data_IF_946432882704
#
_entry.id   IF_946432882704
#
_cell.length_a   1.000
_cell.length_b   1.000
_cell.length_c   1.000
_cell.angle_alpha   90.00
_cell.angle_beta   90.00
_cell.angle_gamma   90.00
#
_symmetry.space_group_name_H-M   'P 1'
#
loop_
_entity.id
_entity.type
_entity.pdbx_description
1 polymer ?
#
# COMPACT_ATOMS: atom_id res chain seq x y z
N UNK A 1 8.62 0.88 37.07
CA UNK A 1 7.42 1.27 36.28
C UNK A 1 7.85 2.20 34.95
N UNK A 2 8.91 1.51 34.16
CA UNK A 2 9.47 2.74 33.68
C UNK A 2 9.52 1.51 32.19
N UNK A 3 8.95 0.71 31.94
CA UNK A 3 8.67 -0.27 30.80
C UNK A 3 7.26 0.56 30.36
N UNK A 4 6.45 1.45 30.60
CA UNK A 4 4.88 1.38 30.06
C UNK A 4 5.52 2.80 29.25
N UNK A 5 6.61 3.86 29.78
CA UNK A 5 6.41 4.72 28.91
C UNK A 5 7.79 4.42 27.64
N UNK A 6 8.61 3.46 27.86
CA UNK A 6 9.30 3.07 27.03
C UNK A 6 8.79 2.14 25.92
N UNK A 7 7.65 1.42 25.95
CA UNK A 7 7.08 0.83 25.11
C UNK A 7 6.12 1.58 24.19
N UNK A 8 5.43 2.90 24.79
CA UNK A 8 4.78 3.77 24.20
C UNK A 8 5.86 4.56 23.09
N UNK A 9 6.80 5.08 23.75
CA UNK A 9 7.99 6.14 22.67
C UNK A 9 8.43 5.09 21.56
N UNK A 10 8.47 3.57 22.10
CA UNK A 10 9.08 2.65 20.63
C UNK A 10 7.97 2.55 19.77
N UNK A 11 6.48 2.36 20.48
CA UNK A 11 5.54 2.37 19.70
C UNK A 11 5.12 3.82 18.78
N UNK A 12 5.30 4.41 18.87
CA UNK A 12 5.38 5.92 18.81
C UNK A 12 5.98 6.01 17.58
N UNK A 13 7.76 5.52 17.52
CA UNK A 13 8.62 5.28 16.32
C UNK A 13 8.15 4.52 15.54
N UNK A 14 7.60 3.49 16.03
CA UNK A 14 6.91 2.51 15.01
C UNK A 14 5.98 3.34 14.11
N UNK A 15 5.27 4.35 14.47
CA UNK A 15 4.47 4.85 13.63
C UNK A 15 4.75 5.96 12.48
N UNK A 16 6.14 6.55 12.86
CA UNK A 16 6.30 8.13 12.19
C UNK A 16 7.25 7.24 11.07
N UNK A 17 7.74 8.27 10.29
CA UNK A 17 8.50 8.21 9.09
C UNK A 17 9.89 8.07 9.52
N UNK A 18 11.11 7.45 8.65
CA UNK A 18 11.99 7.14 9.16
C UNK A 18 12.77 8.64 9.23
N UNK A 19 12.73 9.60 8.72
CA UNK A 19 13.43 10.77 8.77
C UNK A 19 12.73 11.32 10.09
N UNK A 20 11.38 11.55 10.48
CA UNK A 20 11.17 12.21 11.87
C UNK A 20 11.60 11.14 13.18
N UNK A 21 12.11 9.72 12.88
CA UNK A 21 12.28 8.39 14.29
C UNK A 21 14.15 9.30 13.87
N UNK A 22 14.95 9.31 13.23
CA UNK A 22 15.79 10.15 12.93
C UNK A 22 16.20 11.25 13.88
N UNK A 23 15.10 12.33 13.84
CA UNK A 23 14.56 13.35 15.00
C UNK A 23 15.00 13.27 16.38
N UNK A 24 14.62 12.40 16.61
CA UNK A 24 14.09 11.75 17.86
C UNK A 24 15.72 11.94 18.58
N UNK A 25 16.44 11.54 18.43
CA UNK A 25 17.82 11.66 19.32
C UNK A 25 18.37 13.08 19.81
N UNK A 26 17.56 13.87 19.33
CA UNK A 26 17.66 15.50 19.03
C UNK A 26 16.69 15.66 20.76
N UNK A 27 15.72 15.36 20.34
CA UNK A 27 15.28 15.66 21.65
C UNK A 27 15.96 14.91 23.21
N UNK A 28 15.77 16.19 23.80
CA UNK A 28 16.19 16.20 25.79
C UNK A 28 15.95 15.53 26.05
N UNK A 29 15.63 14.12 26.17
CA UNK A 29 14.83 13.49 27.22
C UNK A 29 15.55 11.67 26.42
N UNK A 30 16.50 11.51 27.77
CA UNK A 30 16.72 10.00 27.57
C UNK A 30 16.34 9.06 26.94
N UNK A 31 14.88 8.97 27.55
CA UNK A 31 13.96 7.90 26.56
C UNK A 31 14.08 8.02 25.13
N UNK A 32 13.32 9.34 24.66
CA UNK A 32 13.21 9.30 23.48
C UNK A 32 15.04 9.25 22.41
N UNK A 33 15.69 10.02 23.16
CA UNK A 33 16.93 9.72 22.69
C UNK A 33 16.94 7.95 21.92
N UNK A 34 17.74 7.34 23.59
CA UNK A 34 17.71 6.01 23.67
C UNK A 34 16.63 5.42 22.17
N UNK A 35 15.46 5.46 22.34
CA UNK A 35 14.48 4.55 20.88
C UNK A 35 14.79 5.49 19.83
N UNK A 36 15.08 6.62 19.78
CA UNK A 36 15.24 6.93 18.73
C UNK A 36 16.43 6.61 17.69
N UNK A 37 17.97 6.26 18.76
CA UNK A 37 19.51 5.84 18.96
C UNK A 37 18.81 4.17 18.05
N UNK A 38 18.20 3.64 18.45
CA UNK A 38 17.64 2.23 18.22
C UNK A 38 17.40 2.19 17.11
N UNK A 39 16.09 2.71 17.20
CA UNK A 39 15.24 2.80 14.95
C UNK A 39 16.62 3.36 14.36
N UNK A 40 17.47 3.98 14.68
CA UNK A 40 17.90 4.80 13.42
C UNK A 40 19.45 3.53 13.70
N UNK A 41 19.80 2.65 14.20
CA UNK A 41 20.65 1.57 14.33
C UNK A 41 20.09 0.29 13.81
N UNK A 42 18.41 -0.37 13.85
CA UNK A 42 17.97 -1.35 14.06
C UNK A 42 16.79 -1.31 12.76
N UNK A 43 16.15 -0.10 12.62
CA UNK A 43 15.64 -0.02 11.92
C UNK A 43 15.65 -0.43 10.04
N UNK A 44 14.61 -1.05 9.52
CA UNK A 44 14.78 -1.66 8.19
C UNK A 44 13.61 -1.20 7.10
N UNK A 45 13.31 -0.59 6.17
CA UNK A 45 12.28 -0.25 5.82
C UNK A 45 12.54 -0.68 4.33
N UNK A 46 11.61 -1.26 3.61
CA UNK A 46 11.43 -2.25 2.41
C UNK A 46 10.14 -1.82 1.31
N UNK A 47 10.95 -2.05 0.07
CA UNK A 47 10.17 -1.80 -1.01
C UNK A 47 10.12 -3.63 -1.75
N UNK A 48 8.67 -3.95 -2.19
CA UNK A 48 8.77 -5.62 -2.83
C UNK A 48 8.47 -5.21 -4.12
N UNK A 49 8.84 -5.62 -5.00
CA UNK A 49 8.39 -5.29 -6.42
C UNK A 49 8.13 -6.82 -6.95
N UNK A 50 6.82 -7.03 -7.34
CA UNK A 50 6.50 -8.32 -7.96
C UNK A 50 6.26 -8.02 -9.45
N UNK A 51 7.34 -8.59 -10.47
CA UNK A 51 7.09 -8.72 -11.42
C UNK A 51 7.31 -10.13 -12.34
N UNK A 52 6.83 -9.64 -13.50
CA UNK A 52 6.97 -11.18 -14.47
C UNK A 52 7.14 -12.74 -13.53
N UNK A 53 5.90 -13.00 -12.61
CA UNK A 53 6.30 -14.34 -11.90
C UNK A 53 8.02 -14.05 -11.13
N UNK A 54 8.43 -13.46 -11.36
CA UNK A 54 9.30 -12.94 -10.09
C UNK A 54 9.30 -12.25 -9.11
N UNK A 55 9.86 -12.14 -8.05
CA UNK A 55 9.78 -11.34 -6.56
C UNK A 55 10.98 -11.06 -6.38
N UNK A 56 11.47 -9.58 -6.70
CA UNK A 56 12.29 -8.59 -6.82
C UNK A 56 11.90 -8.03 -5.07
N UNK A 57 13.22 -8.07 -4.57
CA UNK A 57 13.27 -7.27 -3.19
C UNK A 57 14.41 -6.16 -3.59
N UNK A 58 13.65 -4.87 -3.42
CA UNK A 58 14.29 -3.61 -3.61
C UNK A 58 14.69 -3.20 -2.39
N UNK A 59 15.54 -3.71 -1.58
CA UNK A 59 16.18 -2.85 -0.07
C UNK A 59 16.96 -1.69 -0.54
N UNK A 60 16.73 -0.81 0.56
CA UNK A 60 17.27 0.23 0.09
C UNK A 60 19.27 0.52 0.44
N UNK A 61 19.11 -0.84 1.31
CA UNK A 61 20.67 -1.33 1.91
C UNK A 61 21.10 -2.70 1.79
N UNK A 62 22.23 -3.75 0.77
CA UNK A 62 22.75 -4.58 1.13
C UNK A 62 22.76 -5.38 2.15
N UNK A 63 22.09 -6.93 1.66
CA UNK A 63 22.29 -8.01 2.32
C UNK A 63 21.59 -9.38 2.55
N UNK A 64 22.23 -10.40 2.72
CA UNK A 64 20.94 -11.81 2.83
C UNK A 64 20.00 -11.68 3.60
N UNK A 65 19.22 -10.98 3.04
CA UNK A 65 17.91 -10.89 3.98
C UNK A 65 16.69 -12.11 3.81
N UNK A 66 16.93 -12.67 3.01
CA UNK A 66 15.79 -13.97 3.08
C UNK A 66 15.86 -14.46 4.28
N UNK A 67 17.00 -14.90 5.01
CA UNK A 67 17.23 -15.80 5.91
C UNK A 67 17.11 -14.96 7.42
N UNK A 68 17.15 -13.98 7.76
CA UNK A 68 16.96 -12.95 8.23
C UNK A 68 15.67 -12.47 9.09
N UNK A 69 14.75 -12.45 7.84
CA UNK A 69 13.65 -12.07 8.32
C UNK A 69 12.55 -13.29 8.08
N UNK A 70 13.05 -14.41 8.83
CA UNK A 70 12.09 -15.90 8.63
C UNK A 70 12.79 -16.24 10.55
N UNK A 71 14.01 -16.12 10.66
CA UNK A 71 14.34 -16.90 11.82
C UNK A 71 14.72 -15.14 12.94
N UNK A 72 14.70 -14.40 12.29
CA UNK A 72 15.00 -12.89 13.30
C UNK A 72 14.05 -12.11 14.03
N UNK A 73 14.27 -11.24 14.12
CA UNK A 73 13.46 -10.72 15.31
C UNK A 73 12.87 -9.44 13.93
N UNK A 74 11.61 -9.31 13.79
CA UNK A 74 11.21 -8.22 12.65
C UNK A 74 10.42 -7.33 12.97
N UNK A 75 10.91 -7.15 14.46
CA UNK A 75 10.05 -6.07 15.66
C UNK A 75 10.32 -3.99 14.39
N UNK A 76 11.63 -4.52 13.88
CA UNK A 76 12.20 -2.91 13.52
C UNK A 76 11.93 -2.95 11.85
N UNK A 77 11.61 -4.00 11.20
CA UNK A 77 11.27 -4.25 9.65
C UNK A 77 9.92 -3.76 9.54
N UNK A 78 9.91 -2.84 8.48
CA UNK A 78 8.76 -2.64 8.08
C UNK A 78 8.83 -2.67 6.35
N UNK A 79 7.21 -3.07 5.44
CA UNK A 79 7.40 -2.98 4.37
C UNK A 79 6.65 -1.56 3.94
N UNK A 80 7.11 -0.76 3.29
CA UNK A 80 6.33 0.68 3.24
C UNK A 80 5.84 0.34 1.75
N UNK A 81 6.11 -0.56 1.01
CA UNK A 81 5.45 -0.67 -0.74
C UNK A 81 5.62 -1.80 -1.29
N UNK A 82 4.71 -2.01 -1.24
CA UNK A 82 4.78 -3.38 -2.45
C UNK A 82 4.01 -3.03 -3.58
N UNK A 83 4.97 -3.30 -4.56
CA UNK A 83 4.28 -2.89 -6.17
C UNK A 83 4.14 -3.84 -7.02
N UNK A 84 3.57 -5.01 -7.35
CA UNK A 84 2.80 -5.77 -7.82
C UNK A 84 2.51 -5.24 -9.63
N UNK A 85 3.12 -5.88 -10.16
CA UNK A 85 3.44 -5.65 -12.23
C UNK A 85 2.48 -6.79 -12.62
N UNK A 86 1.72 -6.98 -13.08
CA UNK A 86 0.94 -7.81 -13.45
C UNK A 86 1.00 -7.87 -14.86
N UNK A 87 1.45 -9.62 -15.02
CA UNK A 87 2.39 -9.63 -16.36
C UNK A 87 1.93 -11.44 -16.48
N UNK A 88 1.88 -11.75 -17.61
CA UNK A 88 1.26 -13.03 -17.98
C UNK A 88 2.47 -14.19 -17.48
N UNK A 89 3.26 -14.04 -16.67
CA UNK A 89 4.05 -15.46 -16.44
C UNK A 89 4.13 -15.85 -14.91
N UNK A 90 3.89 -17.42 -15.40
CA UNK A 90 3.32 -18.53 -14.44
C UNK A 90 4.13 -19.40 -13.51
N UNK A 91 5.71 -18.34 -14.25
CA UNK A 91 6.85 -19.61 -13.75
C UNK A 91 7.47 -19.26 -11.96
N UNK A 92 6.84 -18.68 -11.01
CA UNK A 92 7.48 -19.04 -9.64
C UNK A 92 6.01 -19.34 -8.99
N UNK A 93 5.82 -20.23 -8.22
CA UNK A 93 4.50 -20.69 -7.19
C UNK A 93 4.73 -20.34 -5.76
N UNK A 94 6.54 -21.24 -5.28
CA UNK A 94 6.92 -21.10 -4.33
C UNK A 94 7.25 -19.59 -3.43
N UNK A 95 7.46 -18.84 -4.20
CA UNK A 95 7.69 -17.46 -3.61
C UNK A 95 6.57 -16.66 -3.15
N UNK A 96 4.78 -17.54 -3.43
CA UNK A 96 4.11 -16.63 -2.84
C UNK A 96 3.92 -16.91 -1.57
N UNK A 97 3.75 -18.13 -1.31
CA UNK A 97 3.26 -18.94 -0.08
C UNK A 97 4.49 -18.18 0.76
N UNK A 98 6.05 -17.77 1.02
CA UNK A 98 6.54 -16.99 1.23
C UNK A 98 6.12 -15.31 1.39
N UNK A 99 5.72 -14.78 0.51
CA UNK A 99 5.70 -13.30 0.91
C UNK A 99 4.36 -13.30 1.26
N UNK A 100 3.46 -14.15 1.84
CA UNK A 100 2.24 -14.53 2.07
C UNK A 100 2.33 -14.40 3.86
N UNK A 101 3.44 -15.25 4.31
CA UNK A 101 3.93 -15.59 5.70
C UNK A 101 4.20 -14.03 5.63
N UNK A 102 5.20 -13.09 5.13
CA UNK A 102 6.16 -11.86 5.50
C UNK A 102 5.37 -11.06 5.53
N UNK A 103 3.87 -10.88 4.70
CA UNK A 103 2.70 -9.58 5.00
C UNK A 103 1.83 -9.79 5.91
N UNK A 104 1.87 -10.92 6.92
CA UNK A 104 1.16 -11.22 7.64
C UNK A 104 2.19 -11.03 9.14
N UNK A 105 3.18 -11.12 9.12
CA UNK A 105 4.11 -10.49 10.14
C UNK A 105 4.35 -8.91 9.95
N UNK A 106 4.55 -8.78 8.70
CA UNK A 106 4.93 -7.31 8.58
C UNK A 106 3.76 -6.21 8.30
N UNK A 107 3.48 -5.47 8.79
CA UNK A 107 2.46 -4.72 8.74
C UNK A 107 3.10 -3.74 6.63
N UNK A 108 2.24 -3.79 5.84
CA UNK A 108 2.16 -3.02 4.53
C UNK A 108 1.41 -1.79 4.64
N UNK A 109 2.32 -0.59 4.62
CA UNK A 109 1.75 0.52 4.59
C UNK A 109 0.74 0.54 3.29
N UNK A 110 1.68 0.31 1.83
CA UNK A 110 1.27 1.06 0.81
C UNK A 110 1.28 -0.08 -0.27
N UNK A 111 0.45 -0.61 -0.96
CA UNK A 111 0.25 -1.48 -2.07
C UNK A 111 -0.29 -0.72 -3.66
N UNK A 112 0.84 -1.25 -4.08
CA UNK A 112 0.52 -0.32 -5.84
C UNK A 112 0.43 -1.42 -6.87
N UNK A 113 -0.78 -0.95 -7.45
CA UNK A 113 -1.16 -2.42 -8.41
C UNK A 113 -1.40 -1.57 -9.85
N UNK A 114 -0.25 -2.25 -10.67
CA UNK A 114 -0.06 -1.81 -12.59
C UNK A 114 0.09 -3.16 -13.30
N UNK A 115 -0.59 -2.59 -14.34
CA UNK A 115 -0.57 -3.67 -15.47
C UNK A 115 -1.92 -3.75 -16.01
N UNK A 116 -2.00 -4.33 -17.05
CA UNK A 116 -3.54 -4.40 -18.04
C UNK A 116 -3.91 -5.54 -17.94
N UNK A 117 -3.18 -6.89 -17.29
CA UNK A 117 -3.58 -8.23 -17.81
C UNK A 117 -4.32 -8.69 -16.44
N UNK A 118 -5.07 -9.85 -16.93
CA UNK A 118 -5.86 -10.17 -15.77
C UNK A 118 -4.94 -10.85 -15.05
N UNK A 119 -4.88 -10.54 -13.23
CA UNK A 119 -4.02 -11.44 -12.42
C UNK A 119 -4.07 -12.82 -12.75
N UNK A 120 -3.13 -13.78 -12.36
CA UNK A 120 -3.54 -14.79 -11.80
C UNK A 120 -4.71 -14.91 -10.34
N UNK A 121 -4.81 -16.03 -10.17
CA UNK A 121 -6.11 -16.30 -9.00
C UNK A 121 -4.91 -15.95 -7.73
N UNK A 122 -4.04 -16.59 -8.19
CA UNK A 122 -3.06 -16.09 -6.58
C UNK A 122 -2.28 -14.98 -6.10
N UNK A 123 -2.20 -14.07 -7.47
CA UNK A 123 -1.53 -12.74 -7.47
C UNK A 123 -2.32 -11.96 -6.56
N UNK A 124 -4.18 -12.04 -6.92
CA UNK A 124 -5.37 -11.58 -6.08
C UNK A 124 -5.31 -12.39 -4.93
N UNK A 125 -4.89 -13.17 -4.58
CA UNK A 125 -5.02 -13.59 -3.39
C UNK A 125 -4.26 -13.29 -2.52
N UNK A 126 -2.64 -12.60 -3.23
CA UNK A 126 -1.42 -11.96 -2.30
C UNK A 126 -1.80 -10.53 -2.25
N UNK A 127 -2.61 -9.88 -2.63
CA UNK A 127 -3.01 -8.52 -3.17
C UNK A 127 -4.05 -8.09 -1.72
N UNK A 128 -4.90 -9.60 -0.97
CA UNK A 128 -5.83 -9.56 -0.21
C UNK A 128 -5.36 -9.06 1.37
N UNK A 129 -4.55 -8.15 1.57
CA UNK A 129 -4.06 -7.57 2.87
C UNK A 129 -4.13 -6.07 3.09
N UNK A 130 -4.17 -6.03 4.68
CA UNK A 130 -4.50 -4.66 4.99
C UNK A 130 -3.21 -3.78 4.93
N UNK A 131 -3.84 -2.96 4.14
CA UNK A 131 -2.71 -1.56 3.78
C UNK A 131 -3.40 0.10 3.77
N UNK A 132 -2.58 0.82 4.25
CA UNK A 132 -3.33 2.20 4.44
C UNK A 132 -3.68 3.12 3.23
N UNK A 133 -3.08 2.71 2.28
CA UNK A 133 -2.43 3.15 0.55
C UNK A 133 -2.91 2.16 -0.33
N UNK A 134 -3.48 2.42 -0.77
CA UNK A 134 -3.74 1.21 -2.64
C UNK A 134 -3.94 2.24 -3.79
N UNK A 135 -2.78 2.43 -4.29
CA UNK A 135 -2.16 2.90 -5.66
C UNK A 135 -2.43 1.50 -6.73
N UNK A 136 -3.25 2.21 -7.61
CA UNK A 136 -4.12 0.94 -8.91
C UNK A 136 -4.42 1.69 -10.26
N UNK A 137 -4.33 1.20 -11.48
CA UNK A 137 -4.39 1.74 -12.72
C UNK A 137 -5.97 1.31 -12.24
N UNK A 138 -6.54 2.11 -13.80
CA UNK A 138 -8.26 1.54 -14.05
C UNK A 138 -8.55 0.27 -14.15
N UNK A 139 -7.08 -0.50 -14.92
CA UNK A 139 -7.49 -1.90 -15.08
C UNK A 139 -7.35 -3.31 -13.50
N UNK A 140 -7.55 -2.25 -12.34
CA UNK A 140 -7.37 -3.16 -11.50
C UNK A 140 -8.46 -4.01 -11.15
N UNK A 141 -8.33 -5.68 -10.88
CA UNK A 141 -9.34 -6.62 -10.60
C UNK A 141 -10.29 -6.12 -9.82
N UNK A 142 -11.24 -6.48 -10.04
CA UNK A 142 -12.23 -6.10 -9.54
C UNK A 142 -12.78 -6.92 -7.76
N UNK A 143 -12.34 -8.33 -7.53
CA UNK A 143 -12.05 -8.61 -6.59
C UNK A 143 -11.02 -8.03 -5.42
N UNK A 144 -10.08 -7.30 -5.94
CA UNK A 144 -8.77 -6.80 -4.80
C UNK A 144 -9.75 -5.47 -4.86
N UNK A 145 -10.32 -4.77 -5.85
CA UNK A 145 -10.90 -3.46 -5.30
C UNK A 145 -12.22 -3.65 -4.29
N UNK A 146 -12.63 -4.81 -4.69
CA UNK A 146 -13.92 -5.03 -4.03
C UNK A 146 -13.19 -5.35 -2.18
N UNK A 147 -12.35 -5.89 -1.97
CA UNK A 147 -11.66 -6.34 -0.55
C UNK A 147 -11.26 -4.75 0.32
N UNK A 148 -10.60 -4.40 -1.17
CA UNK A 148 -9.86 -2.95 -0.66
C UNK A 148 -10.64 -1.86 -0.15
N UNK A 149 -12.05 -1.57 -0.87
CA UNK A 149 -12.98 -0.76 -0.38
C UNK A 149 -13.67 -0.85 0.70
N UNK A 150 -14.29 -2.40 0.58
CA UNK A 150 -15.17 -2.51 1.48
C UNK A 150 -14.62 -3.49 2.94
N UNK A 151 -13.11 -3.90 3.06
CA UNK A 151 -13.32 -5.53 3.91
C UNK A 151 -11.79 -4.98 4.81
N UNK A 152 -10.98 -3.76 3.89
CA UNK A 152 -9.88 -3.74 4.57
C UNK A 152 -10.17 -2.71 5.43
N UNK A 153 -10.12 -2.70 6.72
CA UNK A 153 -10.67 -1.32 7.73
C UNK A 153 -9.20 -0.63 7.98
N UNK A 154 -8.12 -0.79 7.42
CA UNK A 154 -6.76 0.21 7.65
C UNK A 154 -6.78 0.91 6.38
N UNK A 155 -7.77 0.90 5.22
CA UNK A 155 -7.40 2.17 4.07
C UNK A 155 -7.85 3.07 3.99
N UNK A 156 -6.63 4.08 4.08
CA UNK A 156 -7.40 5.54 4.34
C UNK A 156 -7.37 6.16 3.05
N UNK A 157 -6.72 6.06 1.71
CA UNK A 157 -6.86 6.56 0.80
C UNK A 157 -6.30 5.33 -0.53
N UNK A 158 -7.14 5.69 -1.62
CA UNK A 158 -7.05 5.13 -2.76
C UNK A 158 -6.83 6.24 -3.95
N UNK A 159 -5.87 5.84 -4.50
CA UNK A 159 -5.49 6.83 -5.73
C UNK A 159 -5.41 6.06 -7.16
N UNK A 160 -6.34 6.10 -8.15
CA UNK A 160 -6.24 5.57 -9.00
C UNK A 160 -5.09 6.71 -10.62
N UNK A 161 -4.63 5.94 -11.26
CA UNK A 161 -3.55 6.69 -12.11
C UNK A 161 -4.55 6.35 -13.46
N UNK A 162 -4.22 7.45 -14.20
CA UNK A 162 -5.10 7.71 -15.64
C UNK A 162 -6.18 7.19 -15.80
N UNK A 163 -6.87 6.99 -14.95
CA UNK A 163 -8.86 6.56 -14.75
C UNK A 163 -8.88 7.28 -16.26
N UNK A 164 -10.01 6.29 -16.86
CA UNK A 164 -11.11 6.80 -17.59
C UNK A 164 -11.91 7.69 -17.03
N UNK A 165 -12.68 8.19 -17.39
CA UNK A 165 -14.06 8.95 -16.66
C UNK A 165 -15.13 7.88 -16.08
N UNK A 166 -15.77 7.12 -16.79
CA UNK A 166 -16.35 5.63 -16.71
C UNK A 166 -15.97 5.19 -15.58
N UNK A 167 -14.96 5.27 -14.87
CA UNK A 167 -14.20 4.40 -14.33
C UNK A 167 -14.42 5.41 -13.15
N UNK A 168 -13.96 6.12 -13.08
CA UNK A 168 -13.93 7.52 -12.21
C UNK A 168 -14.84 7.65 -11.35
N UNK A 169 -16.77 8.41 -12.40
CA UNK A 169 -17.97 8.39 -11.94
C UNK A 169 -18.14 6.78 -11.24
N UNK A 170 -17.88 5.78 -11.50
CA UNK A 170 -18.56 4.55 -11.46
C UNK A 170 -17.78 3.99 -9.46
N UNK A 171 -16.37 4.29 -9.53
CA UNK A 171 -15.89 4.22 -8.60
C UNK A 171 -15.92 5.34 -7.34
N UNK A 172 -16.64 6.73 -7.99
CA UNK A 172 -16.90 7.70 -6.70
C UNK A 172 -18.59 6.95 -6.38
N UNK A 173 -19.64 6.37 -7.20
CA UNK A 173 -20.73 6.01 -7.13
C UNK A 173 -20.36 4.68 -6.22
N UNK A 174 -19.59 4.25 -5.99
CA UNK A 174 -19.05 2.95 -5.33
C UNK A 174 -18.66 3.19 -4.27
N UNK A 175 -18.19 3.91 -3.79
CA UNK A 175 -17.57 4.73 -2.53
C UNK A 175 -18.85 5.41 -1.90
N UNK A 176 -19.68 5.99 -2.44
CA UNK A 176 -20.64 6.51 -1.68
C UNK A 176 -21.74 5.54 -1.31
N UNK A 177 -22.27 4.23 -2.07
CA UNK A 177 -23.11 3.71 -2.21
C UNK A 177 -23.00 2.78 -1.04
N UNK A 178 -21.50 2.16 -1.21
CA UNK A 178 -21.01 1.05 -0.40
C UNK A 178 -20.93 -0.15 -1.41
N UNK A 179 -21.36 -0.18 -2.52
CA UNK A 179 -21.70 -1.14 -3.32
C UNK A 179 -20.83 -1.24 -4.46
N UNK A 180 -20.29 -2.09 -4.99
CA UNK A 180 -19.20 -1.85 -5.87
C UNK A 180 -20.20 -1.87 -7.54
N UNK A 181 -20.42 -0.99 -7.94
CA UNK A 181 -21.04 -0.71 -9.39
C UNK A 181 -19.83 -1.41 -10.74
N UNK A 182 -20.11 -2.44 -11.09
CA UNK A 182 -20.00 -2.92 -12.51
C UNK A 182 -19.56 -2.22 -13.40
N UNK A 183 -17.95 -2.79 -13.17
CA UNK A 183 -16.70 -1.66 -14.00
C UNK A 183 -16.85 -2.28 -15.23
N UNK A 184 -17.29 -2.23 -16.21
CA UNK A 184 -16.70 -2.75 -17.63
C UNK A 184 -15.58 -1.80 -18.09
N UNK A 185 -14.71 -2.59 -18.13
CA UNK A 185 -13.05 -2.18 -18.64
C UNK A 185 -13.22 -2.36 -20.20
N UNK A 186 -13.99 -2.57 -20.92
CA UNK A 186 -13.96 -2.60 -22.31
C UNK A 186 -12.97 -1.60 -23.16
N UNK A 187 -11.82 -2.55 -23.54
CA UNK A 187 -10.65 -1.60 -24.30
C UNK A 187 -11.07 -0.47 -25.09
N UNK A 188 -12.53 -0.02 -25.81
CA UNK A 188 -12.69 0.40 -27.34
C UNK A 188 -13.25 1.75 -26.89
N UNK A 189 -13.72 2.45 -25.29
CA UNK A 189 -14.16 3.82 -25.13
C UNK A 189 -12.86 4.36 -24.32
N UNK A 190 -11.59 4.87 -25.07
CA UNK A 190 -10.56 5.85 -24.57
C UNK A 190 -11.71 6.87 -24.72
N UNK A 191 -12.47 7.55 -24.07
CA UNK A 191 -12.93 8.48 -24.53
C UNK A 191 -12.50 9.74 -23.55
N UNK A 192 -11.58 10.16 -24.57
CA UNK A 192 -10.37 11.19 -24.68
C UNK A 192 -11.52 12.58 -23.82
N UNK A 193 -10.97 12.89 -22.55
CA UNK A 193 -12.13 14.06 -22.16
C UNK A 193 -13.12 14.34 -22.05
N UNK A 194 -13.58 13.84 -20.59
CA UNK A 194 -15.05 14.25 -19.90
C UNK A 194 -14.84 15.95 -20.13
N UNK A 195 -15.14 16.72 -21.16
CA UNK A 195 -15.51 18.06 -21.24
C UNK A 195 -16.69 18.12 -19.65
N UNK A 196 -15.77 17.64 -18.46
CA UNK A 196 -16.35 18.46 -17.17
C UNK A 196 -15.59 20.06 -17.44
N UNK A 197 -16.16 21.04 -17.79
CA UNK A 197 -16.93 22.24 -18.18
C UNK A 197 -15.74 23.16 -16.99
N UNK A 198 -14.37 23.08 -17.26
CA UNK A 198 -13.65 24.12 -16.16
C UNK A 198 -12.14 23.51 -17.03
N UNK A 199 -11.37 24.58 -17.07
CA UNK A 199 -9.80 24.30 -17.62
C UNK A 199 -9.38 23.37 -17.00
N UNK A 200 -8.69 22.44 -17.97
CA UNK A 200 -7.48 21.57 -17.49
C UNK A 200 -6.28 22.10 -16.93
N UNK A 201 -6.60 22.19 -15.66
CA UNK A 201 -5.07 21.56 -15.01
C UNK A 201 -5.01 20.56 -14.29
N UNK A 202 -3.91 20.02 -13.98
CA UNK A 202 -3.77 18.80 -13.18
C UNK A 202 -4.99 18.58 -11.71
N UNK A 203 -5.74 18.08 -12.31
CA UNK A 203 -7.42 18.17 -10.97
C UNK A 203 -6.82 16.79 -10.15
N UNK A 204 -6.00 17.30 -9.16
CA UNK A 204 -6.01 15.64 -8.31
C UNK A 204 -7.23 16.16 -7.84
N UNK A 205 -8.88 14.80 -8.14
CA UNK A 205 -9.56 14.92 -7.69
C UNK A 205 -9.83 14.30 -6.44
N UNK A 206 -10.27 14.70 -5.50
CA UNK A 206 -10.21 14.05 -3.79
C UNK A 206 -11.77 14.12 -3.62
N UNK A 207 -12.09 13.13 -2.83
CA UNK A 207 -13.31 12.49 -2.63
C UNK A 207 -12.86 12.39 -1.02
N UNK A 208 -13.77 12.54 0.01
CA UNK A 208 -13.44 11.89 1.62
C UNK A 208 -14.91 11.68 2.47
N UNK A 209 -14.81 10.56 2.91
CA UNK A 209 -15.84 10.45 4.01
C UNK A 209 -14.99 10.21 5.36
N UNK A 210 -15.86 10.11 6.18
CA UNK A 210 -15.41 9.64 7.55
C UNK A 210 -15.86 8.15 7.91
N UNK A 211 -15.35 7.40 8.14
CA UNK A 211 -15.28 5.49 8.27
C UNK A 211 -14.79 5.16 9.28
N UNK A 212 -14.96 4.65 10.59
CA UNK A 212 -14.57 3.91 11.56
C UNK A 212 -13.70 5.05 12.12
N UNK A 213 -13.92 6.25 12.55
CA UNK A 213 -13.27 7.23 13.04
C UNK A 213 -12.10 8.24 12.42
N UNK A 214 -11.91 7.17 10.82
CA UNK A 214 -10.57 8.08 10.49
C UNK A 214 -11.63 8.44 9.11
N UNK A 215 -10.89 9.56 8.16
CA UNK A 215 -10.89 10.12 7.00
C UNK A 215 -10.30 8.65 5.86
N UNK A 216 -11.33 8.70 5.53
CA UNK A 216 -10.91 8.07 3.93
C UNK A 216 -11.18 8.44 2.65
N UNK A 217 -10.09 8.70 1.77
CA UNK A 217 -10.00 9.42 1.00
C UNK A 217 -9.93 8.46 -0.72
N UNK A 218 -10.69 8.79 -1.84
CA UNK A 218 -10.60 8.83 -3.37
C UNK A 218 -10.06 9.53 -4.11
N UNK A 219 -8.69 9.49 -4.49
CA UNK A 219 -7.98 10.06 -5.19
C UNK A 219 -7.34 9.86 -6.66
N UNK A 220 -7.96 10.59 -7.54
CA UNK A 220 -8.30 10.69 -9.26
C UNK A 220 -6.54 11.10 -9.43
N UNK A 221 -5.28 10.39 -9.91
CA UNK A 221 -4.17 11.24 -10.93
C UNK A 221 -4.38 11.22 -12.26
N UNK A 222 -4.90 12.02 -13.01
CA UNK A 222 -5.36 12.46 -14.18
C UNK A 222 -3.56 12.44 -14.79
#
# INVERSE_FOLDING_TARGET
MDQLPFVFVDSVAHLVSRESARQFPQIENSLWNHVGQTHSKKRVDFRVIIACGQVSYIQESLGDFQQALFEGDCRYTRIHRVSIHVTDDSRNESDFTYLQKLFCRIPVQKLVILGRDQPSEKLILLSKFNVETLDISEYCPKDILEFHLFKNEHLRTIRVRSPSCLVMTRLVKSWKTGELQKLDFSIGERNYLCNLEGEVMEYDQVYRKSQDGFTRSLRFMV
#
